data_IF_010944753791
#
_entry.id   IF_010944753791
#
_cell.length_a   1.000
_cell.length_b   1.000
_cell.length_c   1.000
_cell.angle_alpha   90.00
_cell.angle_beta   90.00
_cell.angle_gamma   90.00
#
_symmetry.space_group_name_H-M   'P 1'
#
loop_
_entity.id
_entity.type
_entity.pdbx_description
1 polymer ?
#
# COMPACT_ATOMS: atom_id res chain seq x y z
N UNK A 1 -23.92 36.70 -18.37
CA UNK A 1 -23.40 36.36 -17.08
C UNK A 1 -23.51 35.89 -16.01
N UNK A 2 -25.11 35.87 -15.46
CA UNK A 2 -25.59 35.23 -14.27
C UNK A 2 -26.12 33.81 -14.21
N UNK A 3 -26.17 33.45 -15.08
CA UNK A 3 -26.27 32.08 -15.68
C UNK A 3 -25.45 31.24 -15.41
N UNK A 4 -23.95 31.60 -15.55
CA UNK A 4 -22.65 31.03 -15.49
C UNK A 4 -22.27 31.20 -14.29
N UNK A 5 -22.07 32.81 -13.57
CA UNK A 5 -22.18 32.22 -11.87
C UNK A 5 -23.08 31.36 -11.37
N UNK A 6 -24.28 31.51 -11.70
CA UNK A 6 -24.92 30.04 -11.20
C UNK A 6 -24.12 28.95 -11.22
N UNK A 7 -24.42 28.60 -12.43
CA UNK A 7 -24.13 27.17 -12.80
C UNK A 7 -22.94 26.54 -12.13
N UNK A 8 -21.50 27.94 -12.03
CA UNK A 8 -20.22 27.44 -11.41
C UNK A 8 -20.29 27.51 -9.57
N UNK A 9 -21.59 28.18 -9.10
CA UNK A 9 -21.99 27.67 -7.26
C UNK A 9 -22.77 26.58 -7.55
N UNK A 10 -23.53 26.15 -8.15
CA UNK A 10 -23.81 24.71 -8.05
C UNK A 10 -23.04 23.71 -8.29
N UNK A 11 -22.29 23.86 -9.20
CA UNK A 11 -21.03 22.95 -9.27
C UNK A 11 -19.88 22.77 -8.14
N UNK A 12 -19.77 23.65 -7.09
CA UNK A 12 -19.07 24.01 -6.30
C UNK A 12 -19.88 23.62 -4.80
N UNK A 13 -21.22 23.62 -4.84
CA UNK A 13 -21.71 23.25 -3.84
C UNK A 13 -22.15 21.95 -3.70
N UNK A 14 -22.30 21.31 -5.08
CA UNK A 14 -22.39 19.56 -5.48
C UNK A 14 -20.83 19.19 -5.10
N UNK A 15 -19.86 19.52 -5.14
CA UNK A 15 -18.42 19.06 -5.01
C UNK A 15 -18.46 19.21 -3.49
N UNK A 16 -18.91 20.15 -2.61
CA UNK A 16 -19.12 19.94 -1.12
C UNK A 16 -19.67 19.29 -0.63
N UNK A 17 -21.17 19.10 -0.89
CA UNK A 17 -21.84 18.29 -0.55
C UNK A 17 -21.42 16.52 -1.11
N UNK A 18 -20.85 16.27 -2.33
CA UNK A 18 -20.08 15.01 -2.43
C UNK A 18 -19.21 14.62 -1.23
N UNK A 19 -18.31 15.59 -1.13
CA UNK A 19 -17.18 15.50 0.06
C UNK A 19 -18.03 15.37 1.34
N UNK A 20 -19.10 16.21 1.61
CA UNK A 20 -19.44 15.72 3.24
C UNK A 20 -19.93 13.98 2.92
N UNK A 21 -20.46 14.22 1.90
CA UNK A 21 -21.30 12.68 2.08
C UNK A 21 -19.72 11.61 1.94
N UNK A 22 -19.18 11.59 1.19
CA UNK A 22 -17.85 10.75 1.07
C UNK A 22 -17.44 10.78 2.18
N UNK A 23 -16.92 11.68 3.51
CA UNK A 23 -16.53 11.71 4.56
C UNK A 23 -17.11 11.37 5.90
N UNK A 24 -18.67 10.89 5.68
CA UNK A 24 -19.58 10.72 6.81
C UNK A 24 -19.62 11.54 7.46
N UNK A 25 -19.73 12.85 6.97
CA UNK A 25 -20.45 13.96 7.60
C UNK A 25 -22.03 14.31 7.41
N UNK A 26 -22.55 14.12 6.47
CA UNK A 26 -23.55 13.97 5.91
C UNK A 26 -24.00 12.46 5.44
N UNK A 27 -25.45 12.14 6.19
CA UNK A 27 -25.95 11.05 5.77
C UNK A 27 -26.76 10.68 4.13
N UNK A 28 -27.20 10.37 3.88
CA UNK A 28 -27.59 9.95 2.07
C UNK A 28 -28.95 10.71 2.26
N UNK A 29 -29.90 10.47 3.58
CA UNK A 29 -30.93 11.51 3.03
C UNK A 29 -30.76 12.87 3.26
N UNK A 30 -29.95 13.60 3.61
CA UNK A 30 -29.32 14.92 3.87
C UNK A 30 -28.34 15.17 2.40
N UNK A 31 -27.22 14.51 2.14
CA UNK A 31 -27.00 14.48 0.82
C UNK A 31 -28.02 14.69 -0.26
N UNK A 32 -29.14 13.76 -0.68
CA UNK A 32 -30.30 14.05 -1.59
C UNK A 32 -30.77 15.13 -1.73
N UNK A 33 -31.33 15.46 -0.10
CA UNK A 33 -31.85 16.87 -0.18
C UNK A 33 -31.10 18.21 -0.64
N UNK A 34 -29.65 17.85 -0.14
CA UNK A 34 -28.90 19.42 -0.44
C UNK A 34 -28.66 19.08 -2.09
N UNK A 35 -28.94 17.59 -2.78
CA UNK A 35 -28.48 17.86 -4.16
C UNK A 35 -29.25 18.25 -4.74
N UNK A 36 -30.44 17.81 -4.61
CA UNK A 36 -31.85 18.06 -4.85
C UNK A 36 -32.22 19.46 -4.77
N UNK A 37 -31.98 20.32 -3.54
CA UNK A 37 -32.03 21.52 -3.39
C UNK A 37 -31.38 22.60 -4.42
N UNK A 38 -30.34 22.26 -4.26
CA UNK A 38 -29.34 22.93 -5.66
C UNK A 38 -29.71 23.06 -7.29
N UNK A 39 -30.65 21.67 -7.58
CA UNK A 39 -31.24 20.96 -8.77
C UNK A 39 -30.39 20.50 -9.88
N UNK A 40 -29.85 19.35 -9.04
CA UNK A 40 -30.08 17.85 -8.90
C UNK A 40 -31.68 17.13 -9.46
N UNK A 41 -31.39 16.61 -10.46
CA UNK A 41 -32.68 15.47 -10.60
C UNK A 41 -32.60 14.40 -9.37
N UNK A 42 -33.24 14.09 -8.97
CA UNK A 42 -33.63 13.12 -7.85
C UNK A 42 -32.93 11.79 -8.19
N UNK A 43 -32.93 11.22 -9.32
CA UNK A 43 -32.61 10.23 -10.44
C UNK A 43 -31.09 10.11 -10.33
N UNK A 44 -30.26 11.41 -10.92
CA UNK A 44 -29.03 11.59 -10.77
C UNK A 44 -28.63 11.65 -9.76
N UNK A 45 -29.05 12.23 -8.51
CA UNK A 45 -28.68 12.63 -7.14
C UNK A 45 -28.17 11.17 -6.46
N UNK A 46 -29.83 10.05 -6.36
CA UNK A 46 -29.34 9.09 -6.17
C UNK A 46 -28.61 7.97 -6.70
N UNK A 47 -28.07 7.85 -8.01
CA UNK A 47 -27.01 7.14 -8.41
C UNK A 47 -25.84 8.01 -7.88
N UNK A 48 -25.86 9.30 -8.01
CA UNK A 48 -24.09 9.89 -7.43
C UNK A 48 -24.15 9.20 -6.13
N UNK A 49 -25.05 9.19 -5.43
CA UNK A 49 -24.49 8.70 -3.76
C UNK A 49 -24.27 7.20 -4.02
N UNK A 50 -25.05 6.62 -4.75
CA UNK A 50 -24.45 4.98 -5.18
C UNK A 50 -23.53 4.74 -5.02
N UNK A 51 -22.58 6.02 -6.63
CA UNK A 51 -21.72 5.29 -6.74
C UNK A 51 -20.55 5.60 -5.91
N UNK A 52 -20.82 6.79 -4.79
CA UNK A 52 -19.62 7.36 -3.85
C UNK A 52 -19.75 5.98 -2.88
N UNK A 53 -20.79 5.51 -2.59
CA UNK A 53 -20.59 4.49 -1.58
C UNK A 53 -20.33 3.00 -2.16
N UNK A 54 -20.40 2.91 -2.96
CA UNK A 54 -19.07 1.58 -4.18
C UNK A 54 -18.20 2.01 -3.83
N UNK A 55 -17.56 3.32 -4.13
CA UNK A 55 -16.22 3.66 -4.43
C UNK A 55 -15.43 3.44 -2.17
N UNK A 56 -16.16 4.35 -1.72
CA UNK A 56 -15.62 4.09 -0.52
C UNK A 56 -16.03 2.28 0.00
N UNK A 57 -16.68 1.74 -0.42
CA UNK A 57 -16.20 0.14 -0.35
C UNK A 57 -15.12 -0.56 -0.70
N UNK A 58 -15.14 -0.05 -2.23
CA UNK A 58 -13.48 -0.39 -2.76
C UNK A 58 -12.78 0.20 -1.91
N UNK A 59 -12.59 1.17 -1.67
CA UNK A 59 -11.53 1.95 -1.16
C UNK A 59 -11.38 1.10 0.71
N UNK A 60 -11.97 0.69 1.00
CA UNK A 60 -12.85 -0.13 2.30
C UNK A 60 -12.10 -1.77 1.95
N UNK A 61 -12.02 -1.76 1.24
CA UNK A 61 -11.35 -3.35 0.23
C UNK A 61 -9.79 -2.58 0.32
N UNK A 62 -9.84 -2.07 -0.66
CA UNK A 62 -8.35 -1.99 -0.72
C UNK A 62 -7.17 -1.79 0.19
N UNK A 63 -7.51 -1.16 1.13
CA UNK A 63 -7.06 -0.73 2.34
C UNK A 63 -6.46 -1.96 3.58
N UNK A 64 -7.87 -2.76 2.84
CA UNK A 64 -7.90 -4.46 3.73
C UNK A 64 -6.86 -5.27 3.12
N UNK A 65 -6.87 -5.10 2.01
CA UNK A 65 -5.83 -6.13 0.92
C UNK A 65 -4.45 -5.51 1.60
N UNK A 66 -4.10 -4.10 1.21
CA UNK A 66 -2.72 -3.44 1.32
C UNK A 66 -2.09 -3.75 3.07
N UNK A 67 -2.99 -3.84 4.08
CA UNK A 67 -2.91 -4.46 5.33
C UNK A 67 -2.40 -5.97 5.26
N UNK A 68 -3.02 -6.89 5.01
CA UNK A 68 -3.20 -8.49 5.22
C UNK A 68 -1.72 -8.61 4.13
N UNK A 69 -1.27 -8.24 2.68
CA UNK A 69 0.05 -8.17 1.98
C UNK A 69 0.96 -7.57 3.06
N UNK A 70 0.85 -6.21 3.67
CA UNK A 70 2.15 -6.18 4.60
C UNK A 70 2.55 -7.35 5.28
N UNK A 71 1.31 -7.81 6.36
CA UNK A 71 1.78 -9.32 7.03
C UNK A 71 2.01 -10.03 6.43
N UNK A 72 1.66 -10.84 5.48
CA UNK A 72 2.11 -11.26 4.65
C UNK A 72 4.00 -11.36 4.35
N UNK A 73 4.08 -10.17 3.76
CA UNK A 73 5.29 -9.89 3.69
C UNK A 73 6.22 -10.05 4.48
N UNK A 74 5.86 -9.27 5.65
CA UNK A 74 6.67 -9.21 7.16
C UNK A 74 7.14 -10.85 7.60
N UNK A 75 6.20 -11.71 7.11
CA UNK A 75 5.94 -13.28 7.74
C UNK A 75 5.28 -13.60 8.66
N UNK A 76 4.38 -12.12 9.13
CA UNK A 76 3.44 -12.74 10.39
C UNK A 76 2.03 -13.28 9.85
N UNK A 77 1.89 -13.23 8.50
CA UNK A 77 1.15 -14.55 8.12
C UNK A 77 1.68 -15.34 6.89
N UNK A 78 1.10 -16.58 6.97
CA UNK A 78 1.69 -17.22 6.07
C UNK A 78 1.07 -17.40 4.46
N UNK A 79 1.00 -18.26 3.88
CA UNK A 79 -0.07 -18.47 2.97
C UNK A 79 -1.49 -18.94 3.02
N UNK A 80 -1.32 -19.73 3.65
CA UNK A 80 -2.91 -19.99 4.54
C UNK A 80 -3.76 -19.17 4.81
N UNK A 81 -3.18 -18.66 5.80
CA UNK A 81 -3.66 -17.56 6.98
C UNK A 81 -3.99 -15.96 5.56
N UNK A 82 -2.98 -15.83 4.78
CA UNK A 82 -3.32 -14.31 3.81
C UNK A 82 -4.42 -14.90 3.16
N UNK A 83 -4.37 -16.25 2.54
CA UNK A 83 -5.53 -16.76 1.39
C UNK A 83 -6.38 -16.40 2.26
N UNK A 84 -6.94 -16.98 3.40
CA UNK A 84 -8.17 -16.92 4.00
C UNK A 84 -8.62 -15.82 4.54
N UNK A 85 -7.82 -14.49 5.07
CA UNK A 85 -8.09 -13.67 5.03
C UNK A 85 -8.57 -12.66 3.71
N UNK A 86 -7.61 -13.06 2.74
CA UNK A 86 -8.56 -11.92 1.96
C UNK A 86 -9.43 -12.81 1.07
N UNK A 87 -10.07 -14.17 1.36
CA UNK A 87 -11.44 -15.06 1.22
C UNK A 87 -12.30 -14.18 1.89
N UNK A 88 -12.24 -13.84 3.32
CA UNK A 88 -13.12 -12.78 3.84
C UNK A 88 -13.85 -11.65 3.59
N UNK A 89 -12.72 -11.16 2.96
CA UNK A 89 -13.75 -9.97 1.76
C UNK A 89 -14.22 -10.23 0.50
N UNK A 90 -15.09 -11.58 0.51
CA UNK A 90 -15.66 -11.57 -1.00
C UNK A 90 -14.65 -11.58 -2.22
N UNK A 91 -13.33 -11.93 -2.19
CA UNK A 91 -12.94 -11.99 -3.70
C UNK A 91 -12.83 -13.03 -4.13
N UNK A 92 -13.12 -12.64 -5.67
CA UNK A 92 -13.07 -14.10 -6.24
C UNK A 92 -11.47 -14.55 -6.19
N UNK A 93 -11.90 -16.37 -5.86
CA UNK A 93 -10.22 -17.02 -5.54
C UNK A 93 -9.50 -17.03 -7.42
N UNK A 94 -9.82 -16.59 -8.51
CA UNK A 94 -8.10 -16.13 -8.98
C UNK A 94 -7.69 -14.84 -9.39
N UNK A 95 -8.62 -13.66 -8.19
CA UNK A 95 -7.94 -12.42 -7.99
C UNK A 95 -7.19 -12.77 -6.71
N UNK A 96 -7.25 -13.59 -5.67
CA UNK A 96 -6.61 -14.16 -4.74
C UNK A 96 -5.27 -15.05 -5.16
N UNK A 97 -5.20 -15.83 -5.98
CA UNK A 97 -4.68 -16.07 -6.69
C UNK A 97 -3.26 -15.40 -7.10
N UNK A 98 -3.97 -14.28 -8.05
CA UNK A 98 -2.21 -13.17 -8.63
C UNK A 98 -1.97 -12.24 -7.85
N UNK A 99 -2.99 -12.12 -6.57
CA UNK A 99 -2.34 -11.23 -5.53
C UNK A 99 -1.42 -12.23 -4.75
N UNK A 100 -0.98 -13.54 -4.54
CA UNK A 100 -0.77 -14.30 -3.79
C UNK A 100 0.85 -14.17 -4.84
N UNK A 101 0.90 -14.68 -5.83
CA UNK A 101 1.69 -14.53 -6.96
C UNK A 101 2.78 -13.42 -7.09
N UNK A 102 2.15 -12.45 -7.01
CA UNK A 102 2.60 -11.13 -6.99
C UNK A 102 3.43 -10.83 -5.72
N UNK A 103 2.75 -11.09 -4.79
CA UNK A 103 3.51 -11.29 -3.36
C UNK A 103 4.20 -11.80 -2.41
N UNK A 104 3.85 -12.79 -3.40
CA UNK A 104 5.75 -14.13 -3.24
C UNK A 104 6.52 -13.69 -4.05
N UNK A 105 6.52 -12.79 -5.12
CA UNK A 105 7.66 -12.49 -5.93
C UNK A 105 8.55 -11.26 -5.00
N UNK A 106 7.62 -10.00 -4.62
CA UNK A 106 8.06 -9.45 -3.86
C UNK A 106 8.77 -9.32 -2.20
N UNK A 107 7.89 -10.53 -1.39
CA UNK A 107 8.70 -10.90 -0.47
C UNK A 107 10.35 -11.73 -0.62
N UNK A 108 10.05 -12.19 -1.64
CA UNK A 108 11.58 -12.77 -2.11
C UNK A 108 12.36 -11.57 -2.43
N UNK A 109 11.82 -10.71 -2.97
CA UNK A 109 12.73 -9.38 -3.88
C UNK A 109 13.13 -8.83 -2.10
N UNK A 110 12.59 -8.61 -1.02
CA UNK A 110 12.41 -7.87 0.04
C UNK A 110 13.90 -8.54 0.24
N UNK A 111 15.12 -7.45 0.30
CA UNK A 111 16.27 -8.05 1.03
C UNK A 111 16.29 -8.25 2.49
N UNK A 112 17.12 -9.01 2.23
CA UNK A 112 17.52 -10.48 3.51
C UNK A 112 17.91 -9.26 4.31
N UNK A 113 17.26 -8.88 5.62
CA UNK A 113 17.70 -8.27 6.61
C UNK A 113 19.51 -8.53 6.79
N UNK A 114 20.50 -7.55 6.38
CA UNK A 114 21.45 -7.84 6.90
C UNK A 114 21.69 -7.07 7.76
N UNK A 115 23.24 -6.90 7.73
CA UNK A 115 23.78 -6.07 8.79
C UNK A 115 24.33 -4.76 7.90
N UNK A 116 24.63 -3.62 9.15
CA UNK A 116 24.99 -2.41 8.11
C UNK A 116 26.09 -2.37 7.73
N UNK A 117 26.91 -2.12 6.84
CA UNK A 117 28.48 -1.95 6.36
C UNK A 117 29.19 -2.09 7.48
N UNK A 118 28.97 -0.98 8.63
CA UNK A 118 29.87 -0.90 9.51
C UNK A 118 30.10 -2.12 10.95
N UNK A 119 28.91 -2.80 11.25
CA UNK A 119 28.24 -4.20 11.71
C UNK A 119 29.00 -5.09 10.82
N UNK A 120 29.00 -5.24 9.76
CA UNK A 120 29.46 -6.08 8.96
C UNK A 120 31.13 -6.49 8.71
N UNK A 121 31.69 -4.90 8.70
CA UNK A 121 33.20 -4.64 8.87
C UNK A 121 33.52 -4.93 10.51
N UNK A 122 33.01 -4.55 11.34
CA UNK A 122 33.26 -5.11 12.53
C UNK A 122 33.23 -6.33 13.10
N UNK A 123 32.09 -6.78 12.83
CA UNK A 123 32.04 -8.55 13.04
C UNK A 123 33.44 -9.48 12.43
N UNK A 124 33.91 -8.78 10.89
CA UNK A 124 35.16 -10.00 10.06
C UNK A 124 36.07 -9.26 11.18
N UNK A 125 36.37 -7.51 11.67
CA UNK A 125 37.49 -7.51 12.48
C UNK A 125 37.33 -8.71 13.93
N UNK A 126 36.44 -8.61 14.42
CA UNK A 126 36.45 -9.53 15.69
C UNK A 126 36.16 -10.88 15.29
N UNK A 127 36.26 -11.41 14.05
CA UNK A 127 36.26 -13.05 13.52
C UNK A 127 35.12 -13.61 14.01
N UNK A 128 33.66 -12.94 14.40
CA UNK A 128 32.54 -12.93 14.71
C UNK A 128 32.19 -13.55 13.32
N UNK A 129 32.36 -13.17 12.09
CA UNK A 129 32.09 -13.94 10.89
C UNK A 129 32.98 -14.17 9.69
N UNK A 130 32.78 -15.23 9.03
CA UNK A 130 34.35 -15.34 7.90
C UNK A 130 34.78 -14.19 7.30
N UNK A 131 35.51 -13.90 6.66
CA UNK A 131 35.27 -13.79 5.38
C UNK A 131 35.10 -13.32 4.23
N UNK A 132 34.28 -14.89 3.68
CA UNK A 132 33.48 -15.42 2.61
C UNK A 132 31.86 -14.70 2.80
N UNK A 133 31.51 -15.04 4.14
CA UNK A 133 30.53 -14.16 4.86
C UNK A 133 30.21 -12.77 4.70
N UNK A 134 31.34 -12.11 5.04
CA UNK A 134 31.76 -10.76 5.00
C UNK A 134 31.44 -9.97 3.48
N UNK A 135 31.73 -10.76 2.72
CA UNK A 135 31.74 -10.51 1.37
C UNK A 135 30.59 -10.40 1.05
N UNK A 136 30.30 -11.57 0.73
CA UNK A 136 28.45 -11.96 0.66
C UNK A 136 27.80 -10.74 1.77
N UNK A 137 27.62 -10.26 2.29
CA UNK A 137 27.06 -9.35 3.65
C UNK A 137 27.16 -8.02 2.48
N UNK A 138 28.36 -7.55 2.25
CA UNK A 138 28.76 -6.32 1.35
C UNK A 138 28.21 -6.50 -0.39
N UNK A 139 28.17 -7.72 -1.15
CA UNK A 139 27.33 -7.83 -2.26
C UNK A 139 25.80 -8.08 -1.84
N UNK A 140 25.27 -8.62 -0.50
CA UNK A 140 23.76 -8.24 -0.35
C UNK A 140 23.57 -6.82 -0.27
N UNK A 141 24.40 -6.37 0.01
CA UNK A 141 24.01 -4.43 0.26
C UNK A 141 24.09 -3.90 -0.79
N UNK A 142 24.55 -4.38 -1.45
CA UNK A 142 24.87 -3.99 -3.32
C UNK A 142 26.25 -3.16 -3.59
N UNK A 143 27.34 -3.58 -3.10
CA UNK A 143 28.75 -3.16 -3.24
C UNK A 143 29.25 -4.02 -4.43
N UNK A 144 30.11 -3.54 -5.39
CA UNK A 144 30.25 -4.18 -6.55
C UNK A 144 31.81 -4.20 -6.08
N UNK A 145 32.71 -5.18 -6.92
CA UNK A 145 33.70 -6.10 -6.77
C UNK A 145 34.74 -5.56 -6.23
N UNK A 146 35.02 -4.12 -6.61
CA UNK A 146 36.10 -3.03 -6.62
C UNK A 146 35.93 -2.47 -4.53
N UNK A 147 34.53 -2.23 -4.47
CA UNK A 147 34.19 -1.46 -3.24
C UNK A 147 34.27 -2.80 -2.19
N UNK A 148 34.18 -4.39 -2.36
CA UNK A 148 34.36 -4.91 -1.51
C UNK A 148 35.94 -5.48 -1.51
N UNK A 149 36.70 -5.68 -2.72
CA UNK A 149 38.03 -6.05 -2.30
C UNK A 149 38.82 -4.49 -1.57
N UNK A 150 38.33 -3.05 -1.81
CA UNK A 150 38.26 -2.39 -1.12
C UNK A 150 38.41 -2.59 0.54
N UNK A 151 37.27 -2.85 0.80
CA UNK A 151 37.34 -3.12 2.46
C UNK A 151 37.96 -4.28 2.86
N UNK A 152 38.17 -5.61 1.88
CA UNK A 152 38.51 -6.93 2.22
C UNK A 152 39.99 -6.54 2.73
N UNK A 153 40.83 -5.56 2.08
CA UNK A 153 42.32 -5.37 2.54
C UNK A 153 42.45 -4.31 3.29
N UNK A 154 41.34 -3.30 3.25
CA UNK A 154 41.19 -2.77 4.91
C UNK A 154 41.52 -3.53 6.22
N UNK A 155 41.09 -4.59 6.11
CA UNK A 155 40.64 -5.21 7.74
C UNK A 155 42.15 -6.16 8.00
N UNK A 156 42.45 -5.85 8.76
CA UNK A 156 43.90 -7.04 9.37
C UNK A 156 43.19 -7.75 10.01
N UNK A 157 43.50 -8.73 9.51
CA UNK A 157 43.45 -10.45 9.73
C UNK A 157 44.04 -10.81 11.13
N UNK A 158 43.05 -11.47 12.47
CA UNK A 158 44.05 -11.42 13.22
C UNK A 158 44.27 -13.20 12.99
#
# INVERSE_FOLDING_TARGET
AEAYIREKQTHSAQEDIIKAFSNRMIDRSEASSLLTRIGLAYELSDYLLDDIEYKREWDRVDAQIKGIRNLYKKGQYDLDTTTAELAKLDLPSDTITLLMDQWWYEKKAAAVKTWSKAETISFMKSGMITKERGERELYNMGYDDEHVNVYMESIQWN
#
